data_IF_532072752348
#
_entry.id   IF_532072752348
#
_cell.length_a   1.000
_cell.length_b   1.000
_cell.length_c   1.000
_cell.angle_alpha   90.00
_cell.angle_beta   90.00
_cell.angle_gamma   90.00
#
_symmetry.space_group_name_H-M   'P 1'
#
loop_
_entity.id
_entity.type
_entity.pdbx_description
1 polymer ?
#
# COMPACT_ATOMS: atom_id res chain seq x y z
N UNK A 1 -13.68 -4.50 -10.52
CA UNK A 1 -12.99 -5.72 -10.77
C UNK A 1 -11.69 -5.37 -12.03
N UNK A 2 -10.80 -6.78 -11.25
CA UNK A 2 -9.53 -7.36 -11.43
C UNK A 2 -9.03 -7.05 -12.78
N UNK A 3 -8.12 -6.53 -13.43
CA UNK A 3 -8.07 -6.73 -14.79
C UNK A 3 -6.74 -6.61 -15.13
N UNK A 4 -6.03 -7.60 -15.42
CA UNK A 4 -4.31 -7.59 -15.93
C UNK A 4 -4.33 -7.11 -17.27
N UNK A 5 -2.90 -6.13 -17.32
CA UNK A 5 -2.52 -5.05 -18.57
C UNK A 5 -1.86 -6.22 -19.38
N UNK A 6 -1.94 -5.89 -20.48
CA UNK A 6 -1.30 -6.45 -21.62
C UNK A 6 -1.63 -5.46 -22.75
N UNK A 7 -0.27 -5.84 -23.49
CA UNK A 7 -0.52 -5.06 -24.44
C UNK A 7 -1.50 -5.07 -25.58
N UNK A 8 -2.59 -5.81 -25.17
CA UNK A 8 -3.60 -5.94 -26.32
C UNK A 8 -4.63 -4.81 -25.95
N UNK A 9 -4.35 -4.02 -25.27
CA UNK A 9 -5.90 -3.00 -24.64
C UNK A 9 -5.31 -1.88 -24.26
N UNK A 10 -6.04 -0.59 -24.49
CA UNK A 10 -5.65 0.63 -24.52
C UNK A 10 -6.24 1.07 -22.90
N UNK A 11 -5.46 1.42 -22.20
CA UNK A 11 -5.99 1.88 -20.41
C UNK A 11 -5.61 3.37 -20.87
N UNK A 12 -6.89 3.84 -19.80
CA UNK A 12 -6.27 5.46 -19.53
C UNK A 12 -5.02 5.34 -18.03
N UNK A 13 -4.04 6.16 -18.30
CA UNK A 13 -2.94 6.27 -17.40
C UNK A 13 -3.70 7.69 -16.89
N UNK A 14 -2.93 8.04 -15.20
CA UNK A 14 -3.33 9.03 -14.67
C UNK A 14 -2.38 9.40 -13.96
N UNK A 15 -2.07 10.76 -14.04
CA UNK A 15 -1.01 11.77 -13.01
C UNK A 15 -1.25 11.10 -11.67
N UNK A 16 -0.16 11.54 -10.95
CA UNK A 16 -0.48 11.64 -9.32
C UNK A 16 -0.98 13.10 -8.88
N UNK A 17 -1.10 13.59 -9.17
CA UNK A 17 -2.30 15.14 -9.02
C UNK A 17 -3.81 14.57 -9.73
N UNK A 18 -4.04 14.06 -11.39
CA UNK A 18 -5.11 13.63 -11.11
C UNK A 18 -5.80 12.75 -10.51
N UNK A 19 -5.07 11.73 -10.01
CA UNK A 19 -5.24 10.61 -9.02
C UNK A 19 -5.52 11.01 -7.67
N UNK A 20 -5.32 12.36 -7.15
CA UNK A 20 -5.52 13.00 -5.84
C UNK A 20 -6.73 13.44 -5.69
N UNK A 21 -7.43 14.30 -7.12
CA UNK A 21 -8.19 14.85 -7.62
C UNK A 21 -9.18 14.26 -7.53
N UNK A 22 -9.30 12.68 -8.26
CA UNK A 22 -10.33 12.14 -7.95
C UNK A 22 -10.74 11.01 -6.48
N UNK A 23 -9.57 11.33 -5.83
CA UNK A 23 -9.57 10.53 -4.54
C UNK A 23 -10.41 11.50 -3.58
N UNK A 24 -9.80 12.49 -3.76
CA UNK A 24 -10.54 13.90 -3.06
C UNK A 24 -12.57 13.89 -3.55
N UNK A 25 -12.40 14.02 -4.72
CA UNK A 25 -13.99 13.94 -5.38
C UNK A 25 -14.40 12.89 -4.62
N UNK A 26 -14.02 11.39 -4.35
CA UNK A 26 -14.57 9.96 -4.11
C UNK A 26 -14.40 10.04 -2.79
N UNK A 27 -13.51 10.94 -1.79
CA UNK A 27 -13.89 11.38 -0.36
C UNK A 27 -15.01 12.02 -0.09
N UNK A 28 -15.24 13.07 -0.96
CA UNK A 28 -16.21 13.73 -0.52
C UNK A 28 -17.88 12.75 -0.84
N UNK A 29 -18.08 11.65 -1.76
CA UNK A 29 -19.26 11.26 -2.15
C UNK A 29 -19.02 9.88 -2.16
N UNK A 30 -18.13 9.06 -0.94
CA UNK A 30 -18.62 8.05 -0.12
C UNK A 30 -18.46 8.13 1.18
N UNK A 31 -19.47 6.99 1.70
CA UNK A 31 -19.59 7.18 3.38
C UNK A 31 -17.43 7.12 3.03
N UNK A 32 -17.27 7.40 4.76
CA UNK A 32 -16.23 7.36 5.69
C UNK A 32 -15.20 6.21 5.14
N UNK A 33 -13.68 6.06 4.90
CA UNK A 33 -12.94 4.67 5.22
C UNK A 33 -13.46 4.11 3.80
N UNK A 34 -14.36 4.49 3.08
CA UNK A 34 -14.87 3.38 1.85
C UNK A 34 -14.02 3.36 0.63
N UNK A 35 -12.94 4.10 0.69
CA UNK A 35 -11.87 3.60 -0.62
C UNK A 35 -10.65 2.51 -0.11
N UNK A 36 -10.34 3.05 1.13
CA UNK A 36 -9.29 1.93 1.84
C UNK A 36 -10.59 0.90 1.77
N UNK A 37 -11.47 0.75 2.23
CA UNK A 37 -12.31 -0.74 2.25
C UNK A 37 -12.04 -1.57 1.13
N UNK A 38 -12.26 -0.44 0.22
CA UNK A 38 -12.76 -0.76 -1.21
C UNK A 38 -11.00 -1.45 -2.23
N UNK A 39 -10.27 -0.49 -1.37
CA UNK A 39 -8.34 -1.40 -1.51
C UNK A 39 -7.93 -2.06 -0.57
N UNK A 40 -8.15 -2.55 -0.01
CA UNK A 40 -8.18 -3.40 1.14
C UNK A 40 -8.60 -4.67 0.65
N UNK A 41 -9.32 -4.92 0.50
CA UNK A 41 -10.89 -5.80 0.24
C UNK A 41 -10.07 -6.15 -1.30
N UNK A 42 -9.47 -5.27 -2.46
CA UNK A 42 -9.23 -5.59 -3.50
C UNK A 42 -7.94 -6.44 -3.55
N UNK A 43 -7.01 -5.92 -2.62
CA UNK A 43 -5.78 -6.21 -2.03
C UNK A 43 -5.86 -8.02 -1.63
N UNK A 44 -6.62 -7.98 -0.39
CA UNK A 44 -6.81 -9.67 0.03
C UNK A 44 -7.72 -10.18 -1.65
N UNK A 45 -8.28 -9.77 -1.96
CA UNK A 45 -8.92 -10.71 -3.31
C UNK A 45 -8.03 -11.51 -4.16
N UNK A 46 -6.91 -10.00 -4.74
CA UNK A 46 -5.74 -10.45 -5.58
C UNK A 46 -4.30 -11.37 -4.78
N UNK A 47 -4.81 -11.18 -3.13
CA UNK A 47 -4.00 -12.50 -2.73
C UNK A 47 -4.33 -13.57 -2.45
N UNK A 48 -5.68 -14.04 -2.82
CA UNK A 48 -6.20 -14.62 -2.65
C UNK A 48 -6.44 -15.84 -3.67
N UNK A 49 -7.06 -14.73 -4.76
CA UNK A 49 -6.38 -15.64 -6.10
C UNK A 49 -5.21 -15.96 -6.85
N UNK A 50 -4.18 -15.58 -6.33
CA UNK A 50 -2.45 -15.26 -6.76
C UNK A 50 -1.88 -15.86 -6.27
N UNK A 51 -2.06 -16.25 -4.90
CA UNK A 51 -1.24 -16.92 -4.09
C UNK A 51 -2.08 -17.90 -2.90
N UNK A 52 -2.70 -18.49 -3.89
CA UNK A 52 -3.79 -19.60 -3.02
C UNK A 52 -2.99 -20.61 -1.73
N UNK A 53 -1.78 -20.55 -2.28
CA UNK A 53 -0.68 -21.63 -1.64
C UNK A 53 -0.13 -21.04 -0.32
N UNK A 54 0.02 -19.65 -0.29
CA UNK A 54 0.55 -18.82 0.69
C UNK A 54 0.02 -18.63 2.20
N UNK A 55 0.60 -19.98 2.73
CA UNK A 55 0.47 -19.74 4.57
C UNK A 55 0.54 -19.01 5.10
N UNK A 56 1.80 -17.97 5.16
CA UNK A 56 2.24 -17.55 6.20
C UNK A 56 2.86 -15.86 5.19
N UNK A 57 1.62 -14.79 5.74
CA UNK A 57 1.41 -13.48 4.93
C UNK A 57 2.31 -12.33 6.18
N UNK A 58 2.84 -11.76 5.17
CA UNK A 58 3.19 -10.73 5.86
C UNK A 58 3.14 -8.94 5.11
N UNK A 59 2.33 -8.82 6.28
CA UNK A 59 1.83 -6.85 5.13
C UNK A 59 3.02 -6.45 6.30
N UNK A 60 3.79 -5.80 5.35
CA UNK A 60 4.19 -4.09 5.87
C UNK A 60 3.50 -3.29 5.41
N UNK A 61 3.27 -2.70 6.56
CA UNK A 61 2.48 -1.07 6.45
C UNK A 61 3.00 0.07 6.87
N UNK A 62 3.00 0.78 6.28
CA UNK A 62 3.79 2.28 6.02
C UNK A 62 2.90 3.17 6.65
N UNK A 63 3.10 4.54 7.14
CA UNK A 63 2.69 5.08 7.92
C UNK A 63 1.39 6.01 7.27
N UNK A 64 0.83 5.72 5.72
CA UNK A 64 -0.20 6.33 4.71
C UNK A 64 -0.85 5.39 4.56
N UNK A 65 -1.71 6.24 3.36
CA UNK A 65 -3.12 5.99 2.90
C UNK A 65 -2.28 4.09 2.31
N UNK A 66 -1.58 3.94 1.94
CA UNK A 66 -0.82 2.53 1.12
C UNK A 66 -0.91 1.18 2.46
N UNK A 67 -0.05 1.81 3.80
CA UNK A 67 -0.29 0.86 4.52
C UNK A 67 -1.83 0.71 5.20
N UNK A 68 -2.66 1.51 5.26
CA UNK A 68 -3.85 1.55 5.08
C UNK A 68 -5.21 0.28 5.09
N UNK A 69 -4.32 0.66 3.98
CA UNK A 69 -4.79 -0.42 2.38
C UNK A 69 -4.39 -1.84 3.10
N UNK A 70 -3.33 -2.02 2.97
CA UNK A 70 -2.98 -2.95 3.47
C UNK A 70 -3.29 -3.56 4.81
N UNK A 71 -3.70 -2.89 6.00
CA UNK A 71 -4.45 -3.20 7.12
C UNK A 71 -5.33 -3.71 7.03
N UNK A 72 -6.40 -3.41 5.84
CA UNK A 72 -7.73 -3.83 5.93
C UNK A 72 -7.59 -5.03 5.16
N UNK A 73 -6.33 -5.09 4.19
CA UNK A 73 -6.27 -6.40 3.38
C UNK A 73 -5.86 -7.20 4.34
N UNK A 74 -5.26 -7.19 5.13
CA UNK A 74 -4.78 -8.25 6.46
C UNK A 74 -5.96 -8.39 7.11
N UNK A 75 -6.97 -7.83 7.54
CA UNK A 75 -8.53 -8.09 8.51
C UNK A 75 -8.99 -8.86 7.25
N UNK A 76 -9.36 -8.44 6.18
CA UNK A 76 -9.79 -9.24 5.25
C UNK A 76 -9.54 -10.80 5.19
N UNK A 77 -7.94 -10.58 4.90
CA UNK A 77 -7.29 -12.22 4.82
C UNK A 77 -7.20 -12.79 5.82
N UNK A 78 -7.01 -12.61 6.85
CA UNK A 78 -7.70 -12.91 8.67
C UNK A 78 -9.02 -13.73 8.95
N UNK A 79 -9.96 -12.57 8.47
CA UNK A 79 -11.60 -12.82 8.52
C UNK A 79 -11.76 -14.64 7.78
N UNK A 80 -11.15 -14.66 6.73
CA UNK A 80 -11.12 -15.30 5.63
C UNK A 80 -9.99 -16.85 5.99
N UNK A 81 -9.92 -17.04 7.25
CA UNK A 81 -9.15 -17.69 7.50
C UNK A 81 -7.51 -18.16 7.16
N UNK A 82 -6.88 -17.20 6.73
CA UNK A 82 -5.45 -16.99 6.18
C UNK A 82 -4.37 -16.62 7.63
N UNK A 83 -3.88 -17.15 7.58
CA UNK A 83 -2.69 -16.94 8.52
C UNK A 83 -2.08 -15.55 8.06
N UNK A 84 -2.07 -14.26 8.65
CA UNK A 84 -1.53 -13.18 8.00
C UNK A 84 -0.94 -12.40 9.56
N UNK A 85 0.02 -11.48 9.55
CA UNK A 85 0.79 -10.67 10.34
C UNK A 85 1.19 -9.64 9.92
N UNK A 86 0.54 -8.07 10.56
CA UNK A 86 1.21 -6.94 10.06
C UNK A 86 3.01 -6.51 10.90
N UNK A 87 2.97 -5.65 10.16
CA UNK A 87 4.49 -5.03 10.58
C UNK A 87 4.10 -3.90 10.25
N UNK A 88 3.45 -2.73 11.02
CA UNK A 88 3.45 -1.31 10.82
C UNK A 88 5.03 -0.93 10.97
N UNK A 89 5.54 -0.42 9.78
CA UNK A 89 6.93 0.09 9.65
C UNK A 89 7.01 1.64 9.47
N UNK A 90 8.06 2.20 9.93
CA UNK A 90 8.45 3.99 9.88
C UNK A 90 7.67 4.30 11.15
N UNK A 91 6.96 3.43 12.00
CA UNK A 91 5.88 3.63 13.30
C UNK A 91 6.98 4.47 14.63
N UNK A 92 7.83 4.85 14.75
CA UNK A 92 8.59 5.35 15.52
C UNK A 92 8.34 5.86 16.38
N UNK A 93 7.07 6.97 16.17
CA UNK A 93 6.12 7.60 17.14
C UNK A 93 4.73 7.73 16.98
N UNK A 94 3.92 6.79 16.10
CA UNK A 94 2.54 6.71 15.77
C UNK A 94 1.48 6.85 16.95
N UNK A 95 2.03 7.15 18.13
CA UNK A 95 1.16 7.36 19.08
C UNK A 95 1.69 8.52 19.85
N UNK A 96 2.63 8.81 19.50
CA UNK A 96 3.59 10.26 20.38
C UNK A 96 3.19 11.28 19.48
N UNK A 97 3.02 11.29 17.55
CA UNK A 97 3.30 12.28 17.17
C UNK A 97 1.44 12.88 16.89
N UNK A 98 0.59 11.69 16.96
CA UNK A 98 -1.27 12.46 17.30
C UNK A 98 -1.32 13.71 18.15
N UNK A 99 0.17 13.52 19.27
CA UNK A 99 -0.34 14.71 20.28
C UNK A 99 0.89 15.68 19.81
N UNK A 100 1.24 15.84 18.88
CA UNK A 100 2.60 17.14 18.57
C UNK A 100 2.76 17.89 17.42
N UNK A 101 1.39 17.97 17.14
CA UNK A 101 1.18 18.70 15.78
C UNK A 101 1.16 20.33 15.95
N UNK A 102 1.69 21.64 15.62
CA UNK A 102 1.29 22.50 15.84
C UNK A 102 -0.02 23.46 15.44
N UNK A 103 -0.60 24.16 16.93
CA UNK A 103 -1.93 24.75 16.73
C UNK A 103 -2.37 25.46 15.64
N UNK A 104 -1.47 26.05 14.51
CA UNK A 104 -1.76 27.10 13.69
C UNK A 104 -1.32 26.49 12.02
N UNK A 105 -1.41 25.25 11.79
CA UNK A 105 -1.80 25.17 10.39
C UNK A 105 -3.01 24.27 9.72
N UNK A 106 -4.36 25.25 10.29
CA UNK A 106 -5.40 24.71 10.07
C UNK A 106 -6.18 23.62 9.02
N UNK A 107 -5.50 23.52 7.71
CA UNK A 107 -5.34 23.43 6.08
C UNK A 107 -5.33 22.33 6.43
N UNK A 108 -3.40 22.40 6.52
CA UNK A 108 -2.51 21.13 6.70
C UNK A 108 -3.11 19.90 7.46
N UNK A 109 -3.63 20.77 8.66
CA UNK A 109 -4.58 19.92 9.44
C UNK A 109 -5.52 18.91 8.96
N UNK A 110 -6.60 19.65 8.56
CA UNK A 110 -7.83 18.81 7.76
C UNK A 110 -7.50 17.49 6.98
N UNK A 111 -6.23 17.57 6.02
CA UNK A 111 -5.85 16.77 4.94
C UNK A 111 -4.98 15.63 5.99
N UNK A 112 -3.82 15.73 6.72
CA UNK A 112 -2.99 15.19 8.09
C UNK A 112 -3.96 14.30 8.70
N UNK A 113 -5.00 14.66 9.40
CA UNK A 113 -5.87 14.20 9.95
C UNK A 113 -6.96 13.26 9.69
N UNK A 114 -7.43 13.66 8.51
CA UNK A 114 -8.31 13.23 7.87
C UNK A 114 -7.41 11.05 7.56
N UNK A 115 -6.27 11.50 6.97
CA UNK A 115 -5.56 10.15 6.65
C UNK A 115 -4.48 9.70 7.84
N UNK A 116 -4.44 9.89 8.99
CA UNK A 116 -4.52 9.66 10.60
C UNK A 116 -5.56 8.94 10.61
N UNK A 117 -6.64 9.35 10.72
CA UNK A 117 -8.11 9.07 11.02
C UNK A 117 -8.21 8.04 10.27
N UNK A 118 -7.51 7.60 9.00
CA UNK A 118 -8.10 6.32 8.07
C UNK A 118 -7.60 5.53 8.75
N UNK A 119 -6.13 5.56 9.22
CA UNK A 119 -4.88 4.56 9.11
C UNK A 119 -5.43 3.99 11.01
N UNK A 120 -5.86 4.71 11.59
CA UNK A 120 -6.09 4.71 12.79
C UNK A 120 -7.26 3.42 13.09
N UNK A 121 -8.29 4.20 11.98
CA UNK A 121 -9.44 3.24 12.31
C UNK A 121 -9.18 1.46 10.93
N UNK A 122 -8.36 1.57 10.72
CA UNK A 122 -7.81 0.44 9.91
C UNK A 122 -7.11 -0.56 10.79
N UNK A 123 -6.53 0.14 11.46
CA UNK A 123 -5.43 -0.56 12.73
C UNK A 123 -6.29 -1.24 13.75
N UNK A 124 -7.56 -0.39 14.57
CA UNK A 124 -8.65 -0.51 15.26
C UNK A 124 -9.08 -1.55 15.01
N UNK A 125 -9.58 -1.39 13.24
CA UNK A 125 -10.08 -2.43 12.74
C UNK A 125 -9.64 -4.19 12.92
N UNK A 126 -8.25 -3.89 12.53
CA UNK A 126 -7.53 -4.85 12.40
C UNK A 126 -6.92 -5.74 14.17
N UNK A 127 -7.04 -4.99 15.13
CA UNK A 127 -7.18 -5.02 17.07
C UNK A 127 -8.43 -5.75 16.43
N UNK A 128 -9.16 -5.02 16.32
CA UNK A 128 -10.90 -5.69 16.60
C UNK A 128 -10.84 -6.95 16.36
N UNK A 129 -10.37 -7.58 14.82
CA UNK A 129 -10.17 -8.99 14.26
C UNK A 129 -9.16 -9.63 14.72
N UNK A 130 -8.64 -9.15 15.82
CA UNK A 130 -7.32 -9.77 16.21
C UNK A 130 -6.56 -10.50 15.59
N UNK A 131 -6.33 -9.63 14.36
CA UNK A 131 -5.51 -9.11 13.35
C UNK A 131 -3.69 -9.36 14.00
N UNK A 132 -2.63 -10.00 14.00
CA UNK A 132 -1.76 -10.47 14.76
C UNK A 132 -0.88 -9.05 13.87
N UNK A 133 -0.54 -7.76 14.93
CA UNK A 133 -0.05 -6.65 14.60
C UNK A 133 0.92 -6.40 15.50
N UNK A 134 2.19 -5.99 14.91
CA UNK A 134 3.41 -5.67 15.69
C UNK A 134 4.23 -4.36 15.21
N UNK A 135 4.46 -3.50 15.83
CA UNK A 135 5.75 -1.90 15.13
C UNK A 135 7.08 -3.34 14.77
N UNK A 136 7.59 -2.73 13.71
CA UNK A 136 8.76 -3.28 13.81
C UNK A 136 10.00 -2.52 13.76
N UNK A 137 10.38 -2.55 14.99
CA UNK A 137 11.43 -2.42 15.38
C UNK A 137 12.63 -1.81 14.31
N UNK A 138 13.71 -0.42 14.89
CA UNK A 138 14.17 -0.20 13.80
C UNK A 138 15.60 -0.94 13.74
N UNK A 139 15.85 -1.88 12.92
CA UNK A 139 17.12 -2.58 12.23
C UNK A 139 16.65 -3.50 13.05
N UNK A 140 14.97 -4.54 13.00
CA UNK A 140 14.87 -5.59 13.07
C UNK A 140 14.75 -6.33 12.21
N UNK A 141 15.64 -7.86 12.09
CA UNK A 141 15.50 -8.35 10.85
C UNK A 141 13.06 -8.45 10.25
N UNK A 142 13.23 -9.16 9.17
CA UNK A 142 12.14 -9.71 8.43
C UNK A 142 11.74 -10.68 9.17
N UNK A 143 10.65 -11.46 9.47
CA UNK A 143 10.34 -12.48 9.25
C UNK A 143 10.15 -13.12 8.41
N UNK A 144 10.35 -14.63 7.91
CA UNK A 144 10.55 -15.26 7.02
C UNK A 144 8.78 -15.51 6.83
N UNK A 145 8.24 -15.44 5.38
CA UNK A 145 6.69 -15.54 5.20
C UNK A 145 6.95 -15.79 3.60
N UNK A 146 5.45 -16.48 3.22
CA UNK A 146 5.46 -17.45 1.91
C UNK A 146 4.80 -16.34 0.66
N UNK A 147 4.32 -15.40 1.72
CA UNK A 147 3.99 -13.60 0.99
C UNK A 147 4.68 -13.06 1.42
N UNK A 148 5.06 -11.60 1.16
CA UNK A 148 5.02 -10.20 1.56
C UNK A 148 4.04 -9.30 0.39
N UNK A 149 3.55 -8.46 1.44
CA UNK A 149 2.99 -7.70 0.95
C UNK A 149 3.06 -5.83 1.19
N UNK A 150 3.58 -6.01 0.21
CA UNK A 150 4.31 -4.59 0.17
C UNK A 150 3.19 -3.47 -0.05
N UNK A 151 2.80 -2.57 1.60
CA UNK A 151 1.98 -1.49 1.55
C UNK A 151 3.03 -0.08 2.23
N UNK A 152 4.27 -0.11 2.45
CA UNK A 152 4.97 0.83 3.03
C UNK A 152 4.72 2.45 2.06
N UNK A 153 4.70 2.03 0.99
CA UNK A 153 4.47 3.69 -0.08
C UNK A 153 3.74 3.99 -1.23
N UNK A 154 3.02 4.56 -1.53
CA UNK A 154 2.32 4.86 -2.53
C UNK A 154 2.83 6.27 -3.33
N UNK A 155 1.54 6.50 -3.92
CA UNK A 155 2.02 7.95 -4.91
C UNK A 155 2.61 9.24 -4.25
N UNK A 156 2.37 9.21 -2.69
CA UNK A 156 2.73 10.31 -1.91
C UNK A 156 4.45 10.52 -1.19
N UNK A 157 4.91 9.33 -2.31
CA UNK A 157 6.52 9.37 -2.20
C UNK A 157 7.07 10.77 -3.14
N UNK A 158 7.62 11.82 -2.18
CA UNK A 158 7.85 13.68 -2.43
C UNK A 158 9.33 13.37 -2.26
N UNK A 159 10.58 12.58 -2.95
CA UNK A 159 11.40 12.74 -2.60
C UNK A 159 12.09 11.43 -2.14
N UNK A 160 13.50 10.87 -1.46
CA UNK A 160 14.60 10.24 -1.32
C UNK A 160 13.59 9.15 0.01
N UNK A 161 13.26 8.06 -0.10
CA UNK A 161 12.82 6.84 0.27
C UNK A 161 13.78 6.86 1.79
N UNK A 162 13.03 7.43 2.89
CA UNK A 162 13.59 7.62 3.88
C UNK A 162 14.78 6.26 4.82
N UNK A 163 15.49 6.39 5.16
CA UNK A 163 16.65 5.66 5.55
C UNK A 163 15.79 4.23 6.45
N UNK A 164 15.14 4.22 7.05
CA UNK A 164 14.63 3.20 7.88
C UNK A 164 13.58 2.26 6.85
N UNK A 165 12.96 2.89 5.96
CA UNK A 165 11.97 2.54 4.62
C UNK A 165 12.84 1.60 3.90
N UNK A 166 14.23 2.75 4.03
CA UNK A 166 15.19 1.97 2.82
C UNK A 166 15.91 0.11 3.29
N UNK A 167 15.88 0.67 4.85
CA UNK A 167 16.79 -0.72 5.15
C UNK A 167 15.45 -1.85 5.32
N UNK A 168 14.28 -1.30 5.04
CA UNK A 168 13.37 -2.08 5.04
C UNK A 168 12.69 -2.51 3.55
N UNK A 169 13.08 -1.96 2.35
CA UNK A 169 12.89 -2.22 1.53
C UNK A 169 14.28 -3.54 0.83
N UNK A 170 15.39 -2.99 1.55
CA UNK A 170 16.53 -3.82 1.19
C UNK A 170 16.44 -4.81 1.65
N UNK A 171 16.30 -5.64 3.14
CA UNK A 171 15.83 -6.48 3.56
C UNK A 171 14.93 -7.33 2.86
N UNK A 172 13.71 -6.91 2.23
CA UNK A 172 12.33 -7.22 1.76
C UNK A 172 13.40 -7.93 0.55
N UNK A 173 14.22 -6.80 -0.39
CA UNK A 173 14.12 -7.66 -1.57
C UNK A 173 15.92 -8.16 -1.38
N UNK A 174 16.06 -8.86 -0.58
CA UNK A 174 17.46 -9.63 -0.22
C UNK A 174 16.27 -11.11 0.23
N UNK A 175 15.21 -11.37 0.89
CA UNK A 175 14.24 -12.55 0.85
C UNK A 175 14.05 -13.50 -0.27
N UNK A 176 14.72 -12.94 -1.33
CA UNK A 176 15.06 -13.72 -2.58
C UNK A 176 13.92 -14.54 -3.45
N UNK A 177 13.50 -15.53 -2.29
CA UNK A 177 12.43 -16.59 -2.57
C UNK A 177 11.23 -16.74 -2.65
N UNK A 178 10.32 -15.68 -1.77
CA UNK A 178 9.06 -15.41 -1.31
C UNK A 178 8.90 -14.46 -2.13
N UNK A 179 7.06 -14.53 -3.01
CA UNK A 179 6.81 -12.92 -4.05
C UNK A 179 6.58 -12.11 -3.02
N UNK A 180 6.99 -11.10 -3.68
CA UNK A 180 5.78 -9.98 -3.17
C UNK A 180 4.88 -9.26 -4.08
N UNK A 181 3.60 -8.58 -3.39
CA UNK A 181 2.88 -8.10 -4.11
C UNK A 181 2.90 -7.14 -3.44
N UNK A 182 3.02 -5.56 -4.47
CA UNK A 182 3.14 -4.08 -4.28
C UNK A 182 1.58 -3.71 -4.43
N UNK A 183 1.36 -3.06 -2.50
CA UNK A 183 0.00 -2.09 -3.57
C UNK A 183 0.40 -1.16 -4.11
N UNK A 184 -0.62 -0.66 -4.73
CA UNK A 184 -0.39 0.81 -5.65
C UNK A 184 0.62 0.71 -6.84
N UNK A 185 2.09 0.50 -5.83
CA UNK A 185 3.18 1.55 -6.61
C UNK A 185 3.95 -0.23 -6.16
N UNK A 186 5.11 -0.43 -6.42
CA UNK A 186 6.13 -0.69 -5.94
C UNK A 186 6.59 0.14 -4.80
N UNK A 187 7.24 0.49 -3.32
CA UNK A 187 7.73 1.13 -2.38
C UNK A 187 8.98 1.70 -3.12
N UNK A 188 8.85 2.95 -3.66
CA UNK A 188 10.47 3.81 -3.92
C UNK A 188 10.51 4.09 -5.37
N UNK A 189 9.40 3.38 -5.85
CA UNK A 189 9.06 3.89 -7.71
C UNK A 189 8.28 5.40 -7.62
N UNK A 190 8.65 6.26 -8.23
CA UNK A 190 8.14 7.19 -8.74
C UNK A 190 6.86 7.23 -9.35
N UNK A 191 5.51 7.75 -9.09
CA UNK A 191 4.18 7.00 -9.67
C UNK A 191 4.12 8.01 -10.98
N UNK A 192 4.86 8.96 -11.47
CA UNK A 192 4.58 10.10 -12.51
C UNK A 192 5.73 9.58 -13.47
N UNK A 193 7.31 9.51 -13.28
CA UNK A 193 8.57 9.37 -13.87
C UNK A 193 8.32 7.91 -14.08
N UNK A 194 8.69 6.77 -13.13
CA UNK A 194 9.36 5.48 -13.24
C UNK A 194 10.55 5.50 -12.61
N UNK A 195 10.89 6.82 -12.13
CA UNK A 195 12.20 6.90 -11.40
C UNK A 195 12.53 5.89 -10.26
N UNK A 196 13.37 5.90 -9.80
CA UNK A 196 14.38 5.34 -8.35
C UNK A 196 15.04 6.27 -7.58
N UNK A 197 14.72 6.61 -7.05
CA UNK A 197 15.60 7.96 -5.92
C UNK A 197 16.76 7.04 -4.90
N UNK A 198 16.52 6.34 -4.46
CA UNK A 198 17.26 4.73 -3.73
C UNK A 198 17.10 3.37 -3.98
N UNK A 199 16.26 2.70 -2.55
CA UNK A 199 15.50 1.58 -2.55
C UNK A 199 14.56 1.11 -3.10
N UNK A 200 14.27 0.48 -4.30
CA UNK A 200 12.58 -0.15 -4.20
C UNK A 200 12.26 -1.07 -4.41
N UNK A 201 11.30 -1.58 -4.36
CA UNK A 201 10.70 -3.27 -3.92
C UNK A 201 10.57 -3.60 -5.36
N UNK A 202 11.47 -4.65 -5.21
CA UNK A 202 11.13 -5.71 -6.78
C UNK A 202 9.95 -6.57 -6.63
N UNK A 203 8.44 -6.33 -6.81
CA UNK A 203 7.65 -7.30 -6.69
C UNK A 203 7.63 -8.03 -7.84
N UNK A 204 7.01 -8.99 -6.99
CA UNK A 204 6.28 -10.11 -8.34
C UNK A 204 4.99 -10.16 -8.90
N UNK A 205 4.31 -8.99 -8.47
CA UNK A 205 2.81 -8.48 -8.82
C UNK A 205 2.91 -7.17 -8.26
N UNK A 206 2.09 -5.92 -9.02
CA UNK A 206 1.76 -4.91 -8.06
C UNK A 206 0.07 -5.13 -9.02
N UNK A 207 -0.66 -4.57 -7.67
CA UNK A 207 -1.86 -4.01 -7.86
C UNK A 207 -2.04 -2.52 -7.87
N UNK A 208 -2.33 -2.11 -8.65
CA UNK A 208 -2.54 -0.40 -9.09
C UNK A 208 -4.36 -0.19 -8.71
N UNK A 209 -3.92 0.59 -7.86
CA UNK A 209 -5.34 1.20 -7.30
C UNK A 209 -6.41 2.75 -7.99
N UNK A 210 -7.46 2.98 -7.93
CA UNK A 210 -7.43 3.90 -8.84
C UNK A 210 -7.75 4.08 -10.55
N UNK A 211 -6.70 3.83 -10.76
CA UNK A 211 -6.00 3.67 -12.38
C UNK A 211 -4.44 3.52 -11.69
N UNK A 212 -4.03 3.28 -13.34
CA UNK A 212 -2.50 2.84 -14.07
C UNK A 212 -1.60 4.41 -13.56
N UNK A 213 -0.84 4.42 -13.34
CA UNK A 213 0.28 5.87 -12.88
C UNK A 213 1.24 5.32 -14.44
N UNK A 214 1.99 6.73 -14.63
CA UNK A 214 2.55 6.89 -16.29
C UNK A 214 3.65 5.82 -15.49
N UNK A 215 4.25 6.07 -14.08
CA UNK A 215 5.53 5.06 -13.87
C UNK A 215 5.36 3.90 -13.60
N UNK A 216 4.06 3.35 -13.98
CA UNK A 216 4.26 1.77 -13.78
C UNK A 216 4.43 1.14 -15.53
N UNK A 217 4.61 2.09 -16.21
CA UNK A 217 4.86 2.02 -17.95
C UNK A 217 5.78 2.06 -18.24
N UNK A 218 7.08 2.98 -17.97
CA UNK A 218 8.08 3.45 -17.83
C UNK A 218 8.82 3.03 -17.64
N UNK A 219 10.18 3.77 -17.93
CA UNK A 219 12.02 3.69 -17.20
C UNK A 219 12.01 2.05 -16.61
N UNK A 220 12.24 1.79 -15.13
CA UNK A 220 12.36 0.76 -14.28
C UNK A 220 11.16 -0.24 -14.09
N UNK A 221 10.38 0.19 -14.42
CA UNK A 221 8.84 -0.63 -13.67
C UNK A 221 8.78 -1.35 -14.60
N UNK A 222 9.12 -2.44 -15.74
CA UNK A 222 9.14 -3.81 -16.10
C UNK A 222 9.56 -4.56 -15.17
N UNK A 223 11.58 -3.98 -14.30
CA UNK A 223 12.16 -4.67 -13.76
C UNK A 223 11.69 -4.98 -12.54
N UNK A 224 10.48 -4.01 -12.40
CA UNK A 224 9.96 -3.61 -10.33
C UNK A 224 8.59 -3.99 -10.24
N UNK A 225 7.56 -3.96 -10.98
CA UNK A 225 6.30 -4.00 -11.22
C UNK A 225 5.94 -5.23 -10.89
N UNK A 226 6.85 -6.62 -11.88
CA UNK A 226 6.43 -7.41 -12.16
C UNK A 226 4.68 -7.58 -12.91
N UNK A 227 3.76 -8.61 -12.19
CA UNK A 227 2.62 -8.17 -13.35
C UNK A 227 1.55 -7.17 -12.30
N UNK A 228 1.44 -5.96 -13.22
CA UNK A 228 0.40 -5.46 -13.08
C UNK A 228 -0.73 -6.01 -13.26
N UNK A 229 -1.51 -5.46 -12.28
CA UNK A 229 -2.90 -5.70 -12.33
C UNK A 229 -3.85 -4.11 -11.93
N UNK A 230 -4.60 -3.85 -12.42
CA UNK A 230 -5.26 -2.74 -12.33
C UNK A 230 -6.74 -3.09 -11.49
N UNK A 231 -7.30 -2.19 -10.84
CA UNK A 231 -8.72 -2.22 -9.88
C UNK A 231 -9.05 -0.68 -10.21
N UNK A 232 -10.23 -0.99 -11.43
CA UNK A 232 -11.15 -0.05 -11.93
C UNK A 232 -11.99 0.33 -10.71
N UNK A 233 -12.55 1.07 -10.70
CA UNK A 233 -13.83 1.53 -9.75
C UNK A 233 -14.89 1.08 -10.69
N UNK A 234 -15.88 0.53 -9.97
CA UNK A 234 -17.15 0.19 -10.54
C UNK A 234 -18.08 1.79 -11.21
N UNK A 235 -18.48 1.67 -12.77
CA UNK A 235 -19.23 2.72 -12.90
C UNK A 235 -20.37 2.97 -11.84
N UNK A 236 -20.82 4.27 -11.70
CA UNK A 236 -21.99 4.25 -10.88
C UNK A 236 -23.21 3.91 -11.88
N UNK A 237 -24.22 2.81 -11.71
CA UNK A 237 -25.38 2.35 -12.31
C UNK A 237 -26.07 3.42 -11.76
#
# INVERSE_FOLDING_TARGET
>A
MLKRLTSQHSEPIYSTQMLRELETAAVRALPAHALMQRAGTAVARLVQARFPHARRILVLAGAGNNGGDGLVAATQLQRAGRNVCVLACGAGSWPQWMGRLPPDAAWAWAWAWAWAWAWAWAWDAAQTAQTPCAVLAPGAPLPEADLYVDALLGIGLGGPVREQTAAIIAQLNAQGRAPVLSVDLPSGLDADTGDVAGPCVRATATLSLLGLKPGLCTGLAAALCGHVVERRPRPAH
#
